data_IF_734413883677
#
_entry.id   IF_734413883677
#
_cell.length_a   1.000
_cell.length_b   1.000
_cell.length_c   1.000
_cell.angle_alpha   90.00
_cell.angle_beta   90.00
_cell.angle_gamma   90.00
#
_symmetry.space_group_name_H-M   'P 1'
#
loop_
_entity.id
_entity.type
_entity.pdbx_description
1 polymer ?
#
# COMPACT_ATOMS: atom_id res chain seq x y z
N UNK A 1 0.43 -9.23 6.39
CA UNK A 1 1.18 -9.50 5.09
C UNK A 1 -0.37 -8.88 3.98
N UNK A 2 -0.08 -9.04 2.48
CA UNK A 2 -1.12 -8.76 1.32
C UNK A 2 -2.18 -10.41 1.81
N UNK A 3 -3.13 -9.46 1.26
CA UNK A 3 -4.37 -11.34 1.06
C UNK A 3 -5.37 -11.02 0.14
N UNK A 4 -5.47 -9.46 -0.43
CA UNK A 4 -6.35 -9.68 -1.19
C UNK A 4 -5.44 -9.18 -3.01
N UNK A 5 -6.29 -9.89 -3.57
CA UNK A 5 -5.88 -9.45 -5.32
C UNK A 5 -6.97 -9.18 -5.94
N UNK A 6 -7.25 -7.94 -6.32
CA UNK A 6 -7.38 -7.08 -7.38
C UNK A 6 -7.19 -7.43 -8.85
N UNK A 7 -8.39 -7.24 -9.74
CA UNK A 7 -8.61 -7.60 -10.84
C UNK A 7 -7.32 -6.86 -12.22
N UNK A 8 -6.81 -5.76 -11.88
CA UNK A 8 -5.50 -4.78 -11.79
C UNK A 8 -4.14 -5.81 -11.66
N UNK A 9 -4.20 -6.54 -10.93
CA UNK A 9 -2.79 -7.09 -10.45
C UNK A 9 -2.62 -8.12 -11.38
N UNK A 10 -2.59 -7.62 -12.83
CA UNK A 10 -1.54 -9.02 -13.64
C UNK A 10 -0.38 -9.58 -13.31
N UNK A 11 0.29 -9.08 -13.15
CA UNK A 11 1.82 -9.74 -12.88
C UNK A 11 1.45 -10.86 -11.70
N UNK A 12 0.86 -10.17 -10.60
CA UNK A 12 0.24 -11.25 -9.17
C UNK A 12 -0.45 -12.62 -9.98
N UNK A 13 -1.28 -11.92 -10.87
CA UNK A 13 -2.56 -12.75 -11.08
C UNK A 13 -1.93 -13.88 -11.98
N UNK A 14 -1.13 -13.46 -12.89
CA UNK A 14 -0.15 -14.45 -13.89
C UNK A 14 0.95 -15.25 -12.88
N UNK A 15 1.32 -15.16 -12.12
CA UNK A 15 2.34 -15.91 -10.93
C UNK A 15 1.60 -17.20 -10.56
N UNK A 16 0.02 -16.43 -10.11
CA UNK A 16 -0.60 -17.27 -9.56
C UNK A 16 -0.99 -18.42 -10.06
N UNK A 17 -1.58 -18.29 -11.51
CA UNK A 17 -1.69 -19.44 -12.25
C UNK A 17 -1.03 -19.80 -13.02
N UNK A 18 0.63 -19.25 -12.93
CA UNK A 18 1.87 -20.15 -13.05
C UNK A 18 1.97 -21.35 -12.34
N UNK A 19 2.15 -21.17 -10.63
CA UNK A 19 2.38 -21.70 -9.68
C UNK A 19 0.76 -22.57 -9.55
N UNK A 20 -0.18 -22.87 -9.92
CA UNK A 20 -1.06 -23.87 -9.79
C UNK A 20 -2.10 -23.47 -9.01
N UNK A 21 -2.06 -22.02 -8.27
CA UNK A 21 -2.54 -21.81 -7.24
C UNK A 21 -4.01 -21.32 -7.59
N UNK A 22 -5.08 -21.65 -6.84
CA UNK A 22 -6.56 -21.20 -7.21
C UNK A 22 -6.79 -20.25 -6.16
N UNK A 23 -7.91 -19.45 -6.64
CA UNK A 23 -8.25 -18.10 -5.95
C UNK A 23 -9.93 -18.03 -5.23
N UNK A 24 -10.43 -17.81 -4.33
CA UNK A 24 -11.82 -17.40 -4.26
C UNK A 24 -12.41 -16.00 -4.07
N UNK A 25 -13.46 -16.01 -4.61
CA UNK A 25 -14.17 -14.53 -4.19
C UNK A 25 -14.25 -14.04 -3.09
N UNK A 26 -14.44 -12.75 -2.39
CA UNK A 26 -14.91 -12.11 -1.05
C UNK A 26 -16.31 -12.65 -0.75
N UNK A 27 -16.36 -13.03 0.66
CA UNK A 27 -17.80 -13.13 1.56
C UNK A 27 -18.34 -11.91 1.06
N UNK A 28 -19.55 -12.03 0.59
CA UNK A 28 -20.41 -10.53 0.71
C UNK A 28 -21.97 -10.82 0.43
N UNK A 29 -22.26 -12.05 1.30
CA UNK A 29 -23.33 -12.38 2.07
C UNK A 29 -23.66 -11.79 3.19
N UNK A 30 -25.12 -11.20 3.59
CA UNK A 30 -25.25 -10.80 4.63
C UNK A 30 -25.01 -8.95 5.03
N UNK A 31 -25.06 -8.67 6.14
CA UNK A 31 -25.25 -7.16 6.86
C UNK A 31 -23.77 -6.75 6.93
N UNK A 32 -23.54 -5.46 6.35
CA UNK A 32 -22.29 -4.84 7.00
C UNK A 32 -22.33 -3.96 8.37
N UNK A 33 -21.73 -3.99 9.26
CA UNK A 33 -21.72 -3.39 10.03
C UNK A 33 -21.17 -1.77 10.29
N UNK A 34 -21.74 -0.34 10.58
CA UNK A 34 -20.76 1.15 10.52
C UNK A 34 -21.02 1.22 12.25
N UNK A 35 -19.95 2.05 12.87
CA UNK A 35 -20.45 2.48 14.13
C UNK A 35 -20.05 4.10 13.50
N UNK A 36 -21.12 4.97 13.55
CA UNK A 36 -21.27 5.81 13.85
C UNK A 36 -20.39 7.20 14.44
N UNK A 37 -20.31 8.21 14.33
CA UNK A 37 -19.08 9.20 15.40
C UNK A 37 -19.93 9.15 16.46
N UNK A 38 -21.41 9.32 16.79
CA UNK A 38 -22.20 8.76 17.77
C UNK A 38 -22.16 7.69 18.68
N UNK A 39 -21.21 7.02 18.29
CA UNK A 39 -21.41 5.23 18.94
C UNK A 39 -22.81 4.27 18.55
N UNK A 40 -23.46 4.82 17.45
CA UNK A 40 -24.45 4.23 17.39
C UNK A 40 -24.25 3.44 16.25
N UNK A 41 -24.58 1.87 16.05
CA UNK A 41 -24.29 1.18 15.16
C UNK A 41 -25.57 0.85 13.96
N UNK A 42 -25.14 1.05 13.12
CA UNK A 42 -26.15 0.78 11.55
C UNK A 42 -26.03 -0.54 11.09
N UNK A 43 -26.67 -1.30 10.85
CA UNK A 43 -26.60 -3.01 9.89
C UNK A 43 -26.64 -1.78 8.50
N UNK A 44 -26.00 -2.15 7.40
CA UNK A 44 -26.21 -1.87 5.94
C UNK A 44 -25.61 -2.77 5.30
N UNK A 45 -26.45 -2.59 3.82
CA UNK A 45 -25.64 -4.02 2.82
C UNK A 45 -25.38 -2.62 1.42
N UNK A 46 -24.41 -3.01 0.67
CA UNK A 46 -23.65 -2.38 -0.09
C UNK A 46 -22.42 -1.94 0.14
N UNK A 47 -21.99 -0.90 -0.55
CA UNK A 47 -20.36 -0.62 -0.32
C UNK A 47 -20.43 0.73 0.17
N UNK A 48 -21.48 1.83 -0.11
CA UNK A 48 -21.65 2.96 0.76
C UNK A 48 -22.00 2.80 2.48
N UNK A 49 -20.93 3.72 2.99
CA UNK A 49 -21.38 3.55 4.59
C UNK A 49 -22.86 4.38 4.71
N UNK A 50 -23.87 3.67 5.86
CA UNK A 50 -24.71 4.45 5.86
C UNK A 50 -24.87 5.67 7.15
N UNK A 51 -24.07 7.12 6.03
CA UNK A 51 -23.71 8.49 6.34
C UNK A 51 -25.37 9.13 6.02
N UNK A 52 -26.00 10.56 6.47
CA UNK A 52 -26.75 11.38 6.15
C UNK A 52 -26.13 11.59 4.88
N UNK A 53 -27.91 12.02 3.85
CA UNK A 53 -27.67 12.34 2.12
C UNK A 53 -26.66 13.38 2.37
N UNK A 54 -26.27 14.36 3.10
CA UNK A 54 -25.64 15.82 3.17
C UNK A 54 -23.99 15.39 3.33
N UNK A 55 -23.60 14.02 3.95
CA UNK A 55 -22.24 13.85 4.23
C UNK A 55 -22.27 13.07 2.93
N UNK A 56 -23.18 12.37 2.22
CA UNK A 56 -23.11 11.54 0.84
C UNK A 56 -22.29 12.56 0.24
N UNK A 57 -23.42 13.50 -0.09
CA UNK A 57 -23.22 14.62 -1.62
C UNK A 57 -21.68 14.70 -1.34
N UNK A 58 -21.46 15.55 0.29
CA UNK A 58 -19.97 16.12 0.42
C UNK A 58 -18.67 15.24 -0.14
N UNK A 59 -18.92 13.67 0.45
CA UNK A 59 -18.14 12.69 -0.19
C UNK A 59 -18.04 12.54 -1.35
N UNK A 60 -19.22 12.39 -1.74
CA UNK A 60 -19.36 12.54 -3.74
C UNK A 60 -18.52 13.58 -4.20
N UNK A 61 -18.60 14.93 -3.86
CA UNK A 61 -18.01 16.02 -4.19
C UNK A 61 -16.87 16.00 -4.22
N UNK A 62 -15.84 15.51 -3.37
CA UNK A 62 -14.91 15.45 -2.61
C UNK A 62 -13.99 14.07 -3.83
N UNK A 63 -14.49 12.94 -4.01
CA UNK A 63 -14.55 11.87 -4.27
C UNK A 63 -14.10 12.15 -5.75
N UNK A 64 -15.01 13.45 -6.71
CA UNK A 64 -15.04 13.65 -8.11
C UNK A 64 -13.71 14.17 -8.39
N UNK A 65 -13.46 15.20 -7.31
CA UNK A 65 -12.26 16.72 -7.17
C UNK A 65 -11.26 15.58 -7.27
N UNK A 66 -11.12 14.84 -6.48
CA UNK A 66 -9.71 13.27 -6.22
C UNK A 66 -9.82 12.40 -7.87
N UNK A 67 -10.77 12.23 -8.21
CA UNK A 67 -10.36 11.93 -9.48
C UNK A 67 -10.40 13.03 -10.58
N UNK A 68 -10.60 13.80 -10.79
CA UNK A 68 -10.00 14.73 -11.61
C UNK A 68 -8.14 15.41 -11.60
N UNK A 69 -8.13 15.43 -10.04
CA UNK A 69 -6.58 15.10 -9.61
C UNK A 69 -5.60 14.39 -10.36
N UNK A 70 -6.37 12.90 -9.80
CA UNK A 70 -5.67 11.63 -10.27
C UNK A 70 -5.68 11.63 -11.87
N UNK A 71 -6.45 11.63 -12.62
CA UNK A 71 -6.28 11.69 -13.83
C UNK A 71 -5.29 12.90 -14.54
N UNK A 72 -4.53 13.78 -13.75
CA UNK A 72 -3.85 14.48 -14.16
C UNK A 72 -2.16 14.12 -13.84
N UNK A 73 -2.11 13.12 -13.01
CA UNK A 73 -1.04 12.06 -12.42
C UNK A 73 -0.77 10.64 -13.51
N UNK A 74 0.89 11.09 -13.93
CA UNK A 74 1.53 10.10 -14.45
C UNK A 74 2.04 9.04 -13.22
N UNK A 75 1.66 7.84 -13.09
CA UNK A 75 1.84 7.66 -11.54
C UNK A 75 3.61 6.65 -11.81
N UNK A 76 3.85 6.53 -13.30
CA UNK A 76 5.53 6.19 -13.07
C UNK A 76 6.63 7.58 -12.54
N UNK A 77 5.73 8.95 -12.58
CA UNK A 77 6.71 10.11 -12.96
C UNK A 77 6.12 10.53 -12.14
N UNK A 78 5.04 11.24 -10.56
CA UNK A 78 4.44 11.65 -9.59
C UNK A 78 4.68 13.30 -9.63
N UNK A 79 6.00 12.90 -9.62
CA UNK A 79 6.80 14.68 -9.02
C UNK A 79 7.11 15.36 -10.38
N UNK A 80 6.86 14.68 -11.52
CA UNK A 80 7.07 15.75 -12.78
C UNK A 80 5.77 16.60 -13.12
N UNK A 81 5.22 16.11 -11.87
CA UNK A 81 3.13 17.40 -12.27
C UNK A 81 3.45 18.59 -11.68
N UNK A 82 3.54 19.64 -12.23
CA UNK A 82 3.56 20.90 -12.01
C UNK A 82 3.17 21.06 -10.66
N UNK A 83 1.95 20.71 -10.35
CA UNK A 83 1.98 20.86 -8.77
C UNK A 83 1.90 20.05 -7.94
N UNK A 84 2.89 19.18 -8.49
CA UNK A 84 3.63 18.19 -7.39
C UNK A 84 4.01 18.73 -5.90
N UNK A 85 4.87 19.66 -5.90
CA UNK A 85 5.78 20.01 -4.94
C UNK A 85 4.48 20.85 -4.02
N UNK A 86 3.46 21.23 -4.37
CA UNK A 86 2.29 22.23 -3.99
C UNK A 86 1.49 21.16 -3.18
N UNK A 87 1.54 19.91 -3.37
CA UNK A 87 0.37 18.93 -3.12
C UNK A 87 1.42 18.17 -2.19
N UNK A 88 2.50 17.52 -2.52
CA UNK A 88 3.24 17.12 -1.64
C UNK A 88 3.85 18.09 0.04
N UNK A 89 3.35 19.29 -0.10
CA UNK A 89 3.31 20.22 0.94
C UNK A 89 2.42 20.37 2.23
N UNK A 90 1.51 19.70 1.91
CA UNK A 90 0.20 19.57 2.86
C UNK A 90 -0.30 18.24 3.09
N UNK A 91 -0.82 18.13 4.34
CA UNK A 91 -1.12 16.37 4.46
C UNK A 91 -2.11 15.79 4.20
N UNK A 92 -2.66 14.75 4.01
CA UNK A 92 -3.77 14.57 3.73
C UNK A 92 -4.98 15.05 4.79
N UNK A 93 -4.99 15.23 6.11
CA UNK A 93 -6.04 15.66 6.89
C UNK A 93 -6.17 16.67 6.62
N UNK A 94 -5.04 17.72 6.84
CA UNK A 94 -5.31 19.66 6.31
C UNK A 94 -5.71 19.36 5.22
N UNK A 95 -5.64 19.01 3.81
CA UNK A 95 -6.50 19.10 2.60
C UNK A 95 -7.64 18.68 2.76
N UNK A 96 -8.26 17.52 3.23
CA UNK A 96 -8.98 16.90 3.58
C UNK A 96 -10.67 18.35 4.07
N UNK A 97 -9.43 19.02 5.45
CA UNK A 97 -10.61 19.24 6.47
C UNK A 97 -10.19 20.91 5.40
N UNK A 98 -9.61 21.41 4.43
CA UNK A 98 -9.96 22.23 3.56
C UNK A 98 -10.83 22.18 2.60
N UNK A 99 -11.76 21.16 2.27
CA UNK A 99 -12.95 20.55 1.72
C UNK A 99 -14.24 21.00 2.57
N UNK A 100 -13.94 20.49 3.81
CA UNK A 100 -15.81 20.41 4.50
C UNK A 100 -15.09 20.56 5.78
N UNK A 101 -16.63 21.11 6.30
CA UNK A 101 -16.50 20.92 7.88
C UNK A 101 -17.27 19.97 8.39
N UNK A 102 -17.60 18.98 7.04
CA UNK A 102 -18.24 17.77 7.72
C UNK A 102 -17.25 16.51 8.54
N UNK A 103 -17.18 16.68 9.49
CA UNK A 103 -16.23 15.16 10.43
C UNK A 103 -16.60 14.05 9.66
N UNK A 104 -17.53 13.95 9.99
CA UNK A 104 -17.94 12.22 9.43
C UNK A 104 -17.72 11.95 8.04
N UNK A 105 -17.58 13.18 7.09
CA UNK A 105 -17.28 12.67 5.35
C UNK A 105 -15.51 13.06 5.83
N UNK A 106 -14.88 13.36 6.24
CA UNK A 106 -13.40 13.20 6.69
C UNK A 106 -13.06 12.51 7.33
N UNK A 107 -13.76 11.86 8.21
CA UNK A 107 -13.80 10.06 9.12
C UNK A 107 -13.33 9.43 8.04
N UNK A 108 -14.55 9.35 7.06
CA UNK A 108 -14.72 8.09 6.19
C UNK A 108 -13.55 8.38 4.94
N UNK A 109 -13.13 9.62 4.68
CA UNK A 109 -12.29 9.84 3.45
C UNK A 109 -10.85 9.23 4.04
N UNK A 110 -10.66 9.75 5.22
CA UNK A 110 -9.54 9.44 5.94
C UNK A 110 -9.25 8.10 5.90
N UNK A 111 -10.07 7.50 6.50
CA UNK A 111 -10.21 5.78 6.81
C UNK A 111 -9.54 5.19 5.25
N UNK A 112 -10.39 5.71 4.85
CA UNK A 112 -10.29 4.33 2.94
C UNK A 112 -8.61 5.08 3.27
N UNK A 113 -7.69 5.80 2.90
CA UNK A 113 -6.35 6.51 2.42
C UNK A 113 -5.82 5.71 3.53
N UNK A 114 -5.82 6.06 4.65
CA UNK A 114 -4.89 6.15 5.64
C UNK A 114 -4.84 5.06 6.63
N UNK A 115 -6.27 4.82 7.16
CA UNK A 115 -5.47 3.39 8.58
C UNK A 115 -6.11 2.54 7.33
N UNK A 116 -6.80 2.49 6.42
CA UNK A 116 -7.49 0.78 5.30
C UNK A 116 -5.75 0.56 4.76
N UNK A 117 -5.50 1.75 3.66
CA UNK A 117 -4.69 1.68 2.76
C UNK A 117 -2.77 1.56 3.36
N UNK A 118 -2.72 2.71 3.64
CA UNK A 118 -1.55 3.31 4.30
C UNK A 118 -1.14 2.60 5.66
N UNK A 119 -1.88 2.14 6.70
CA UNK A 119 -1.88 2.12 7.50
C UNK A 119 -1.31 3.38 8.53
N UNK A 120 -1.21 4.02 7.95
CA UNK A 120 -0.71 5.52 8.84
C UNK A 120 -1.86 6.35 9.33
N UNK A 121 -1.69 7.43 10.15
CA UNK A 121 -2.40 8.47 10.47
C UNK A 121 -2.59 9.25 9.15
N UNK A 122 -4.14 10.43 9.36
CA UNK A 122 -3.64 10.64 7.70
C UNK A 122 -2.51 12.43 7.99
N UNK A 123 -2.62 12.74 8.88
CA UNK A 123 -1.10 13.72 9.21
C UNK A 123 0.24 13.01 9.28
N UNK A 124 0.59 12.03 8.54
CA UNK A 124 1.65 11.35 8.33
C UNK A 124 2.31 11.15 6.77
N UNK A 125 1.23 11.73 6.03
CA UNK A 125 1.46 11.41 4.61
C UNK A 125 0.66 12.62 3.58
N UNK A 126 1.43 12.63 2.90
CA UNK A 126 0.77 14.11 2.10
C UNK A 126 -0.20 13.71 1.01
N UNK A 127 -0.91 15.03 0.42
CA UNK A 127 -1.97 14.80 -0.25
C UNK A 127 -1.27 13.99 -1.68
N UNK A 128 -0.02 14.67 -2.52
CA UNK A 128 0.45 13.79 -3.23
C UNK A 128 0.72 12.03 -3.30
N UNK A 129 1.22 11.62 -1.76
CA UNK A 129 1.49 10.22 -2.15
C UNK A 129 -0.80 9.66 -1.71
N UNK A 130 -1.11 10.04 -1.06
CA UNK A 130 -2.95 9.58 -1.65
C UNK A 130 -3.10 9.80 -2.87
N UNK A 131 -2.69 10.72 -3.89
CA UNK A 131 -2.77 10.75 -5.34
C UNK A 131 -2.14 9.91 -5.90
N UNK A 132 -0.84 9.81 -5.59
CA UNK A 132 -0.17 8.61 -6.32
C UNK A 132 -0.79 7.13 -5.88
N UNK A 133 -1.31 7.13 -4.96
CA UNK A 133 -1.89 5.90 -4.67
C UNK A 133 -2.97 5.06 -5.26
N UNK A 134 -3.87 6.62 -5.74
CA UNK A 134 -5.14 6.70 -6.49
C UNK A 134 -4.90 6.21 -8.19
N UNK A 135 -3.93 7.11 -8.26
CA UNK A 135 -3.90 7.00 -9.57
C UNK A 135 -2.90 5.57 -9.74
N UNK A 136 -2.32 4.61 -8.66
CA UNK A 136 -1.98 3.49 -9.55
C UNK A 136 -2.97 2.61 -9.36
N UNK A 137 -4.25 3.00 -9.16
CA UNK A 137 -5.15 1.86 -8.87
C UNK A 137 -5.97 2.67 -10.42
N UNK A 138 -5.92 3.59 -10.39
CA UNK A 138 -6.67 4.29 -11.83
C UNK A 138 -7.48 5.29 -11.41
N UNK A 139 -8.14 5.41 -10.50
CA UNK A 139 -8.60 6.44 -9.80
C UNK A 139 -8.90 6.51 -8.40
N UNK A 140 -9.52 7.39 -8.08
CA UNK A 140 -9.93 7.35 -6.48
C UNK A 140 -10.84 6.43 -6.14
N UNK A 141 -12.22 6.90 -6.83
CA UNK A 141 -13.12 5.73 -6.82
C UNK A 141 -12.84 4.33 -7.03
N UNK A 142 -12.14 3.97 -7.91
CA UNK A 142 -11.56 2.25 -7.84
C UNK A 142 -10.76 1.94 -6.24
N UNK A 143 -9.81 3.13 -6.14
CA UNK A 143 -8.94 2.81 -4.78
C UNK A 143 -10.11 2.72 -3.16
N UNK A 144 -10.94 2.94 -3.57
CA UNK A 144 -12.03 2.81 -2.19
C UNK A 144 -13.18 1.62 -2.72
N UNK A 145 -13.43 1.61 -3.38
CA UNK A 145 -14.58 0.07 -4.14
C UNK A 145 -13.69 -1.12 -3.44
N UNK A 146 -14.07 -1.25 -2.56
CA UNK A 146 -14.19 -2.67 -1.88
C UNK A 146 -14.21 -3.65 -2.66
N UNK A 147 -15.36 -3.78 -4.04
CA UNK A 147 -15.32 -4.89 -4.48
C UNK A 147 -14.37 -5.22 -5.78
N UNK A 148 -13.72 -4.44 -6.02
CA UNK A 148 -12.47 -3.89 -6.94
C UNK A 148 -11.67 -3.94 -6.30
N UNK A 149 -11.03 -3.64 -5.13
CA UNK A 149 -9.74 -4.03 -4.72
C UNK A 149 -9.45 -5.12 -3.88
N UNK A 150 -10.86 -5.45 -3.13
CA UNK A 150 -10.25 -7.03 -2.21
C UNK A 150 -11.62 -7.33 -3.27
N UNK A 151 -11.27 -8.12 -4.13
CA UNK A 151 -11.86 -9.13 -4.81
C UNK A 151 -11.74 -10.68 -4.45
N UNK A 152 -10.13 -10.89 -4.66
CA UNK A 152 -10.29 -12.26 -4.09
C UNK A 152 -9.25 -12.83 -3.22
N UNK A 153 -9.05 -13.61 -3.12
CA UNK A 153 -8.02 -14.36 -2.08
C UNK A 153 -7.70 -15.36 -2.73
N UNK A 154 -6.37 -16.06 -2.35
CA UNK A 154 -5.48 -17.37 -2.86
C UNK A 154 -5.53 -18.19 -1.55
N UNK A 155 -6.09 -19.49 -2.21
CA UNK A 155 -7.02 -20.88 -1.10
C UNK A 155 -5.30 -20.92 -0.62
N UNK A 156 -5.43 -21.13 0.03
CA UNK A 156 -4.22 -21.48 1.69
C UNK A 156 -3.75 -20.34 2.08
N UNK A 157 -3.76 -19.18 1.33
CA UNK A 157 -3.43 -17.49 1.47
C UNK A 157 -1.96 -17.45 0.73
N UNK A 158 -1.76 -15.78 0.47
CA UNK A 158 -1.31 -15.41 -0.63
C UNK A 158 0.58 -15.89 -0.31
N UNK A 159 0.88 -15.67 0.84
CA UNK A 159 1.60 -16.54 1.57
C UNK A 159 2.82 -17.47 0.49
N UNK A 160 1.67 -18.82 -0.25
CA UNK A 160 1.91 -19.89 -1.04
C UNK A 160 2.91 -19.43 -2.70
N UNK A 161 2.71 -17.89 -2.68
CA UNK A 161 3.08 -17.65 -4.30
C UNK A 161 5.03 -17.33 -3.28
N UNK A 162 5.30 -16.58 -2.32
CA UNK A 162 6.92 -16.68 -2.47
C UNK A 162 7.55 -18.04 -1.86
N UNK A 163 6.34 -18.76 -0.91
CA UNK A 163 7.21 -20.05 -0.85
C UNK A 163 6.95 -21.52 -2.28
N UNK A 164 6.03 -21.32 -3.28
CA UNK A 164 6.42 -22.36 -4.27
C UNK A 164 7.57 -21.37 -5.22
N UNK A 165 7.74 -20.57 -4.98
CA UNK A 165 8.75 -19.77 -5.64
C UNK A 165 10.11 -20.03 -4.96
N UNK A 166 10.09 -19.87 -3.84
CA UNK A 166 11.38 -20.64 -3.08
C UNK A 166 11.40 -22.21 -3.18
N UNK A 167 10.89 -23.03 -3.26
CA UNK A 167 11.03 -24.22 -3.44
C UNK A 167 11.38 -24.42 -4.82
N UNK A 168 10.75 -23.98 -5.87
CA UNK A 168 11.72 -23.62 -7.32
C UNK A 168 13.13 -23.83 -7.53
N UNK A 169 13.57 -22.70 -6.60
CA UNK A 169 14.77 -22.34 -6.11
C UNK A 169 15.68 -23.14 -5.82
N UNK A 170 15.42 -23.09 -4.86
CA UNK A 170 15.81 -24.43 -3.71
C UNK A 170 17.05 -24.05 -3.10
N UNK A 171 18.06 -24.51 -3.50
CA UNK A 171 19.34 -24.54 -2.44
C UNK A 171 20.07 -22.84 -2.45
N UNK A 172 19.61 -22.12 -3.21
CA UNK A 172 19.77 -20.83 -3.99
C UNK A 172 19.38 -19.77 -3.09
N UNK A 173 18.07 -20.47 -2.53
CA UNK A 173 17.45 -19.21 -0.94
C UNK A 173 18.29 -19.74 -0.31
N UNK A 174 19.15 -18.52 0.60
CA UNK A 174 19.69 -18.50 1.75
C UNK A 174 19.12 -18.12 2.42
N UNK A 175 18.02 -18.66 3.54
CA UNK A 175 17.41 -18.02 5.01
C UNK A 175 18.55 -17.49 5.81
N UNK A 176 18.03 -16.75 6.96
CA UNK A 176 18.50 -16.55 7.95
C UNK A 176 19.83 -15.77 8.03
N UNK A 177 20.31 -15.17 6.59
CA UNK A 177 21.30 -14.56 6.19
C UNK A 177 20.99 -13.13 6.26
N UNK A 178 20.47 -12.25 6.94
CA UNK A 178 20.77 -10.46 6.77
C UNK A 178 21.97 -10.17 6.76
N UNK A 179 21.79 -9.37 5.54
CA UNK A 179 22.71 -8.97 4.52
C UNK A 179 22.98 -7.62 5.71
N UNK A 180 24.41 -7.62 6.04
CA UNK A 180 25.34 -6.22 6.85
C UNK A 180 25.94 -5.29 5.89
N UNK A 181 26.39 -5.67 5.21
CA UNK A 181 26.77 -4.97 4.10
C UNK A 181 26.94 -5.03 2.70
N UNK A 182 26.71 -3.98 1.51
CA UNK A 182 27.03 -4.37 0.47
C UNK A 182 28.09 -3.42 -0.12
N UNK A 183 29.26 -4.07 -1.12
CA UNK A 183 30.40 -3.05 -1.64
C UNK A 183 30.01 -3.82 -3.19
N UNK A 184 29.92 -2.19 -3.96
CA UNK A 184 30.20 -2.33 -5.72
C UNK A 184 30.73 -1.61 -6.45
N UNK A 185 31.29 -1.87 -7.29
CA UNK A 185 32.29 -1.32 -7.71
C UNK A 185 31.57 -1.73 -9.24
N UNK A 186 32.74 -1.11 -10.46
CA UNK A 186 32.56 -1.90 -11.78
C UNK A 186 32.47 -3.25 -12.01
N UNK A 187 33.10 -3.92 -10.99
CA UNK A 187 33.39 -5.09 -11.03
C UNK A 187 32.10 -6.11 -11.01
N UNK A 188 31.18 -5.60 -9.90
CA UNK A 188 30.21 -6.00 -9.49
C UNK A 188 29.82 -5.36 -8.25
N UNK A 189 28.78 -6.66 -7.23
CA UNK A 189 28.70 -6.51 -5.95
C UNK A 189 28.81 -7.72 -5.12
N UNK A 190 29.37 -6.89 -4.13
CA UNK A 190 29.54 -8.03 -3.17
C UNK A 190 28.65 -7.93 -1.72
N UNK A 191 28.07 -8.77 -1.35
CA UNK A 191 27.01 -8.60 -0.20
C UNK A 191 27.78 -9.85 1.29
N UNK A 192 27.77 -9.11 2.08
CA UNK A 192 28.30 -9.60 3.41
C UNK A 192 27.30 -9.59 4.18
N UNK A 193 26.86 -11.02 4.79
CA UNK A 193 26.20 -11.26 6.30
C UNK A 193 27.06 -11.80 7.11
N UNK A 194 26.95 -12.26 8.35
CA UNK A 194 27.08 -13.26 9.60
C UNK A 194 28.08 -14.02 9.31
N UNK A 195 27.78 -14.67 8.33
CA UNK A 195 28.38 -16.17 7.75
C UNK A 195 29.01 -16.04 6.46
N UNK A 196 27.91 -15.62 5.64
CA UNK A 196 28.46 -15.60 4.29
C UNK A 196 29.09 -14.19 3.47
N UNK A 197 29.10 -14.59 2.27
CA UNK A 197 30.00 -13.56 1.44
C UNK A 197 29.61 -13.62 0.03
N UNK A 198 28.66 -13.43 -0.51
CA UNK A 198 27.96 -13.45 -1.81
C UNK A 198 28.64 -12.55 -2.56
N UNK A 199 29.03 -13.14 -4.20
CA UNK A 199 29.96 -11.91 -5.27
C UNK A 199 28.75 -12.04 -6.39
N UNK A 200 28.30 -11.28 -6.74
CA UNK A 200 27.48 -11.20 -8.21
C UNK A 200 27.88 -9.88 -8.84
N UNK A 201 27.04 -10.06 -10.46
CA UNK A 201 27.32 -9.00 -11.30
C UNK A 201 26.15 -7.81 -10.86
N UNK A 202 25.39 -8.18 -10.15
CA UNK A 202 23.81 -7.28 -9.77
C UNK A 202 23.51 -7.48 -8.38
N UNK A 203 22.82 -6.86 -7.99
CA UNK A 203 22.28 -7.00 -6.52
C UNK A 203 20.92 -6.31 -7.03
N UNK A 204 19.38 -7.41 -6.51
CA UNK A 204 18.19 -6.14 -6.12
C UNK A 204 17.85 -6.28 -4.71
N UNK A 205 17.70 -5.23 -4.41
CA UNK A 205 17.34 -4.82 -2.82
C UNK A 205 15.65 -4.76 -2.60
N UNK A 206 15.17 -5.89 -2.47
CA UNK A 206 13.83 -6.57 -2.23
C UNK A 206 13.36 -5.44 -1.20
N UNK A 207 13.53 -5.14 -0.48
CA UNK A 207 12.75 -4.58 1.01
C UNK A 207 12.46 -3.48 0.77
N UNK A 208 11.54 -3.19 2.26
CA UNK A 208 11.45 -1.68 2.21
C UNK A 208 12.76 -0.62 2.70
N UNK A 209 12.57 0.59 2.00
CA UNK A 209 13.35 1.46 1.41
C UNK A 209 14.03 2.15 3.21
N UNK A 210 13.02 2.03 4.26
CA UNK A 210 13.20 2.10 5.23
C UNK A 210 13.64 1.66 6.17
N UNK A 211 14.38 0.17 5.90
CA UNK A 211 15.07 -1.18 6.35
C UNK A 211 16.42 -0.46 5.80
N UNK A 212 17.14 0.03 5.07
CA UNK A 212 18.08 0.28 4.03
C UNK A 212 19.47 0.88 5.01
N UNK A 213 18.77 1.24 6.14
CA UNK A 213 19.76 1.66 7.33
C UNK A 213 20.41 0.78 8.05
N UNK A 214 19.96 -0.40 7.55
CA UNK A 214 20.26 -1.35 8.04
C UNK A 214 21.73 -2.58 7.66
N UNK A 215 21.60 -1.51 6.41
CA UNK A 215 22.76 -1.99 5.59
C UNK A 215 24.06 -1.40 5.34
N UNK A 216 24.93 -1.22 5.51
CA UNK A 216 25.98 -0.26 5.11
C UNK A 216 26.44 -0.74 3.85
N UNK A 217 27.21 0.35 2.94
CA UNK A 217 26.89 0.30 1.50
C UNK A 217 28.12 1.08 1.62
N UNK A 218 28.80 0.17 0.08
CA UNK A 218 30.40 0.86 0.43
C UNK A 218 30.36 0.72 -1.10
N UNK A 219 30.69 2.07 -2.28
CA UNK A 219 30.38 3.39 -1.82
C UNK A 219 28.87 3.69 -0.95
N UNK A 220 29.00 4.88 0.11
CA UNK A 220 27.69 5.22 0.69
C UNK A 220 26.56 5.34 -0.78
N UNK A 221 25.09 5.57 -0.24
CA UNK A 221 24.59 5.79 -1.09
C UNK A 221 24.41 7.41 -1.44
N UNK A 222 23.65 7.61 -2.15
CA UNK A 222 24.06 9.20 -2.80
C UNK A 222 23.35 9.87 -2.09
N UNK A 223 23.58 10.98 -1.27
CA UNK A 223 23.04 11.57 -0.25
C UNK A 223 21.56 12.05 -0.30
N UNK A 224 20.99 12.33 -1.50
CA UNK A 224 19.43 12.43 -1.42
C UNK A 224 18.32 11.18 -1.35
N UNK A 225 19.18 10.02 -1.89
CA UNK A 225 18.91 9.09 -1.86
C UNK A 225 18.65 8.46 -0.15
N UNK A 226 19.72 8.37 0.79
CA UNK A 226 19.97 8.53 2.03
C UNK A 226 18.95 9.41 3.02
N UNK A 227 18.96 10.45 2.30
CA UNK A 227 18.21 11.17 3.40
C UNK A 227 16.45 10.89 3.11
N UNK A 228 16.04 10.26 1.64
CA UNK A 228 14.95 9.94 1.57
C UNK A 228 14.52 8.75 2.55
N UNK A 229 15.30 8.05 2.80
CA UNK A 229 15.35 6.48 3.20
C UNK A 229 15.07 6.73 4.70
N UNK A 230 15.43 8.30 5.20
CA UNK A 230 15.59 8.53 6.63
C UNK A 230 13.83 9.19 7.00
N UNK A 231 13.35 9.88 5.98
CA UNK A 231 12.14 10.31 5.98
C UNK A 231 10.46 9.37 5.88
N UNK A 232 11.28 8.39 5.70
CA UNK A 232 10.30 6.79 5.72
C UNK A 232 10.04 6.31 6.82
N UNK A 233 8.89 5.90 6.90
CA UNK A 233 8.13 4.91 7.58
C UNK A 233 7.59 4.04 7.66
N UNK A 234 7.46 2.70 7.86
CA UNK A 234 6.50 1.34 8.40
C UNK A 234 5.35 1.86 8.48
N UNK A 235 4.17 1.87 8.02
CA UNK A 235 3.02 1.66 8.94
C UNK A 235 2.60 1.20 9.78
N UNK A 236 1.68 1.17 10.74
CA UNK A 236 1.53 0.36 12.38
C UNK A 236 0.19 0.02 12.06
N UNK A 237 -0.32 -1.67 12.12
CA UNK A 237 -1.29 -2.47 11.86
C UNK A 237 -1.02 -3.41 12.97
N UNK A 238 -2.21 -3.89 14.19
CA UNK A 238 -2.27 -4.64 14.76
C UNK A 238 -3.38 -5.64 13.94
N UNK A 239 -3.29 -6.78 13.61
CA UNK A 239 -4.64 -7.51 13.42
C UNK A 239 -4.97 -8.91 14.43
N UNK A 240 -6.23 -8.96 14.48
CA UNK A 240 -6.64 -9.44 15.62
C UNK A 240 -7.72 -10.48 14.97
N UNK A 241 -7.94 -11.96 15.08
CA UNK A 241 -8.56 -12.63 14.63
C UNK A 241 -9.20 -13.59 16.08
N UNK A 242 -10.39 -13.43 15.81
CA UNK A 242 -11.25 -13.93 16.96
C UNK A 242 -12.46 -15.65 16.25
N UNK A 243 -11.81 -16.42 16.38
CA UNK A 243 -12.96 -17.33 16.59
C UNK A 243 -13.75 -17.77 17.50
N UNK A 244 -15.32 -17.99 16.74
CA UNK A 244 -16.82 -18.04 17.40
C UNK A 244 -17.08 -19.44 17.09
N UNK A 245 -17.64 -20.62 17.97
CA UNK A 245 -18.54 -21.44 18.18
C UNK A 245 -19.57 -20.96 16.99
#
# INVERSE_FOLDING_TARGET
GGQWVSPDQDALIETIDELGLETFSRYREGDSVYVGPDGTLHRFTGEMFPVSAETEAVIAEITERLDAMVAEIDPDRPYAHPKAAEWDSVTWDAWLRQQTDDDEAVRNLAFATGSAMLTKPTHAFSLLQSLLMAASAGSYSHLVDADFILDKRVIGGLQQVPLLLAERLGDDVLLNQPVRSLEWDESGVTATTDSLTVRARHAVLALAPVLYDRISFVPPLPRRQHQMHQHLSMGFVIKVHAVYD
#
